data_IF_733914922873
#
_entry.id   IF_733914922873
#
_cell.length_a   1.000
_cell.length_b   1.000
_cell.length_c   1.000
_cell.angle_alpha   90.00
_cell.angle_beta   90.00
_cell.angle_gamma   90.00
#
_symmetry.space_group_name_H-M   'P 1'
#
loop_
_entity.id
_entity.type
_entity.pdbx_description
1 polymer ?
#
# COMPACT_ATOMS: atom_id res chain seq x y z
N UNK A 1 4.15 15.91 16.57
CA UNK A 1 4.11 14.69 17.57
C UNK A 1 3.56 13.87 16.29
N UNK A 2 4.75 12.44 16.08
CA UNK A 2 4.28 11.35 15.59
C UNK A 2 3.43 10.13 16.32
N UNK A 3 2.75 10.29 15.94
CA UNK A 3 1.17 8.66 16.61
C UNK A 3 1.88 7.55 15.75
N UNK A 4 1.79 6.45 16.34
CA UNK A 4 1.65 5.34 15.84
C UNK A 4 0.46 4.33 16.18
N UNK A 5 -0.29 3.94 15.19
CA UNK A 5 -1.09 3.11 15.51
C UNK A 5 -0.89 1.94 14.95
N UNK A 6 -1.14 1.17 15.50
CA UNK A 6 -1.86 -0.41 14.70
C UNK A 6 -3.51 -0.76 14.40
N UNK A 7 -3.65 -0.40 13.23
CA UNK A 7 -4.95 -0.86 12.68
C UNK A 7 -5.59 -2.03 12.86
N UNK A 8 -6.07 -2.51 13.88
CA UNK A 8 -6.77 -4.01 14.22
C UNK A 8 -7.96 -4.85 13.42
N UNK A 9 -8.50 -3.91 12.91
CA UNK A 9 -9.99 -3.70 12.11
C UNK A 9 -9.65 -4.07 10.50
N UNK A 10 -8.83 -5.53 10.65
CA UNK A 10 -8.35 -5.89 9.31
C UNK A 10 -9.79 -6.45 8.68
N UNK A 11 -11.05 -6.56 9.18
CA UNK A 11 -12.46 -6.68 8.48
C UNK A 11 -12.73 -5.77 7.61
N UNK A 12 -11.87 -4.43 8.01
CA UNK A 12 -12.38 -3.17 7.14
C UNK A 12 -11.58 -2.91 5.67
N UNK A 13 -10.27 -4.50 5.68
CA UNK A 13 -9.54 -4.18 4.33
C UNK A 13 -9.86 -5.43 4.01
N UNK A 14 -11.25 -5.80 3.28
CA UNK A 14 -11.51 -7.18 2.37
C UNK A 14 -10.47 -7.46 1.10
N UNK A 15 -10.45 -6.75 0.54
CA UNK A 15 -9.08 -6.96 -0.85
C UNK A 15 -8.01 -7.06 0.09
N UNK A 16 -6.80 -6.17 1.25
CA UNK A 16 -6.02 -7.48 1.85
C UNK A 16 -6.10 -8.25 2.25
N UNK A 17 -6.98 -8.46 2.90
CA UNK A 17 -7.53 -9.79 3.36
C UNK A 17 -7.55 -10.96 2.84
N UNK A 18 -8.43 -10.71 1.75
CA UNK A 18 -8.40 -12.01 0.58
C UNK A 18 -6.88 -12.47 0.53
N UNK A 19 -5.45 -11.39 0.15
CA UNK A 19 -4.55 -11.86 -0.17
C UNK A 19 -4.10 -12.73 1.20
N UNK A 20 -4.47 -12.27 2.23
CA UNK A 20 -3.97 -12.97 3.57
C UNK A 20 -3.99 -14.44 3.88
N UNK A 21 -5.72 -14.27 3.49
CA UNK A 21 -6.37 -16.11 3.80
C UNK A 21 -5.68 -16.59 4.12
N UNK A 22 -4.52 -17.67 2.89
CA UNK A 22 -3.67 -18.56 2.66
C UNK A 22 -2.99 -18.69 4.04
N UNK A 23 -2.74 -17.49 4.63
CA UNK A 23 -1.07 -16.87 5.49
C UNK A 23 -2.05 -17.13 7.11
N UNK A 24 -3.69 -16.87 7.06
CA UNK A 24 -4.06 -16.95 8.80
C UNK A 24 -4.09 -18.06 9.84
N UNK A 25 -3.76 -19.35 9.32
CA UNK A 25 -3.43 -20.38 10.26
C UNK A 25 -1.70 -20.17 10.80
N UNK A 26 -1.02 -19.46 10.96
CA UNK A 26 0.18 -19.38 11.07
C UNK A 26 0.29 -18.08 11.64
N UNK A 27 0.21 -17.65 12.98
CA UNK A 27 0.50 -16.81 13.64
C UNK A 27 1.41 -15.73 13.22
N UNK A 28 2.47 -15.67 13.16
CA UNK A 28 3.66 -14.90 12.82
C UNK A 28 3.04 -14.78 11.22
N UNK A 29 2.38 -14.90 10.63
CA UNK A 29 2.06 -14.81 8.92
C UNK A 29 0.80 -13.62 9.64
N UNK A 30 0.16 -13.63 10.19
CA UNK A 30 -0.85 -12.43 10.23
C UNK A 30 -0.83 -11.28 9.45
N UNK A 31 -1.77 -10.57 9.22
CA UNK A 31 -1.46 -9.08 8.05
C UNK A 31 -1.74 -8.20 9.20
N UNK A 32 -1.30 -7.33 9.02
CA UNK A 32 -1.61 -5.91 9.64
C UNK A 32 -1.58 -4.89 8.86
N UNK A 33 -2.46 -4.02 9.15
CA UNK A 33 -2.19 -2.65 8.39
C UNK A 33 -1.26 -1.20 9.85
N UNK A 34 -0.26 -1.16 9.42
CA UNK A 34 0.38 -0.28 10.07
C UNK A 34 0.26 1.40 9.43
N UNK A 35 -0.43 2.49 10.37
CA UNK A 35 -0.78 3.57 10.31
C UNK A 35 0.25 4.34 11.09
N UNK A 36 0.50 5.36 10.23
CA UNK A 36 1.58 6.40 11.24
C UNK A 36 0.76 8.23 10.98
N UNK A 37 0.96 8.61 11.80
CA UNK A 37 0.49 10.53 11.72
C UNK A 37 1.80 11.17 12.26
N UNK A 38 1.68 11.99 11.18
CA UNK A 38 2.68 13.36 11.72
C UNK A 38 1.49 14.95 12.11
N UNK A 39 1.81 15.23 12.46
CA UNK A 39 1.05 16.45 12.58
C UNK A 39 2.14 17.93 13.01
N UNK A 40 2.38 18.32 12.01
CA UNK A 40 3.57 19.87 12.10
C UNK A 40 2.98 20.86 12.91
N UNK A 41 3.91 21.80 13.44
CA UNK A 41 2.86 22.93 14.27
C UNK A 41 3.15 23.78 13.44
N UNK A 42 2.03 24.45 14.09
CA UNK A 42 1.09 26.02 13.21
C UNK A 42 -0.19 24.96 12.49
N UNK A 43 -0.84 26.38 11.42
CA UNK A 43 -1.89 26.34 10.70
C UNK A 43 -1.31 24.84 9.62
N UNK A 44 -2.63 24.30 9.39
CA UNK A 44 -2.00 22.53 8.41
C UNK A 44 -2.18 23.74 7.39
N UNK A 45 -1.55 23.81 6.04
CA UNK A 45 -2.02 24.43 4.48
C UNK A 45 -2.00 23.02 3.81
N UNK A 46 -1.28 21.84 3.78
CA UNK A 46 -0.78 20.70 3.47
C UNK A 46 -1.07 19.40 3.62
N UNK A 47 -2.01 18.76 3.11
CA UNK A 47 -1.91 17.28 3.87
C UNK A 47 -1.32 16.02 2.96
N UNK A 48 -0.36 15.49 3.09
CA UNK A 48 0.34 14.34 2.19
C UNK A 48 -0.29 12.84 3.13
N UNK A 49 -0.92 11.98 2.07
CA UNK A 49 -1.46 10.81 2.11
C UNK A 49 -0.58 9.71 1.23
N UNK A 50 -0.12 8.79 2.31
CA UNK A 50 0.80 7.67 1.80
C UNK A 50 0.39 6.10 1.95
N UNK A 51 -0.03 5.43 0.75
CA UNK A 51 -0.26 4.20 0.74
C UNK A 51 1.08 3.18 0.19
N UNK A 52 1.65 2.28 1.24
CA UNK A 52 2.74 1.65 1.34
C UNK A 52 2.63 0.19 0.64
N UNK A 53 3.13 -0.55 -0.32
CA UNK A 53 3.26 -1.55 -0.30
C UNK A 53 3.91 -2.64 0.60
N UNK A 54 3.53 -3.54 1.39
CA UNK A 54 3.94 -4.32 2.37
C UNK A 54 4.07 -5.74 2.51
N UNK A 55 4.15 -6.26 0.74
CA UNK A 55 4.21 -7.70 0.98
C UNK A 55 5.30 -8.08 1.42
N UNK A 56 5.13 -9.26 2.77
CA UNK A 56 6.05 -9.56 3.71
C UNK A 56 6.42 -10.69 2.79
N UNK A 57 6.47 -11.09 2.06
CA UNK A 57 6.80 -12.28 0.95
C UNK A 57 5.48 -12.55 0.14
N UNK A 58 6.10 -12.29 -1.24
CA UNK A 58 5.26 -12.87 -2.65
C UNK A 58 5.38 -13.97 -3.21
N UNK A 59 4.59 -15.11 -2.90
CA UNK A 59 4.79 -16.37 -3.29
C UNK A 59 4.07 -16.07 -5.05
N UNK A 60 3.21 -15.16 -5.66
CA UNK A 60 1.88 -15.17 -6.59
C UNK A 60 0.92 -15.89 -6.21
N UNK A 61 1.08 -16.70 -5.13
CA UNK A 61 -0.25 -17.38 -4.45
C UNK A 61 -0.35 -18.19 -5.43
N UNK A 62 -2.27 -18.61 -6.01
CA UNK A 62 -2.77 -19.94 -6.78
C UNK A 62 -2.13 -19.18 -8.05
N UNK A 63 -1.62 -18.25 -8.74
CA UNK A 63 -0.44 -18.06 -10.02
C UNK A 63 0.74 -18.17 -9.34
N UNK A 64 1.09 -19.15 -9.11
CA UNK A 64 2.77 -19.18 -8.50
C UNK A 64 3.98 -18.51 -9.27
N UNK A 65 4.34 -18.29 -9.03
CA UNK A 65 6.16 -17.66 -9.66
C UNK A 65 6.68 -19.02 -9.43
N UNK A 66 7.17 -18.96 -11.22
CA UNK A 66 7.94 -20.07 -11.25
C UNK A 66 9.48 -19.49 -11.60
N UNK A 67 9.75 -20.56 -12.74
CA UNK A 67 11.38 -20.37 -13.52
C UNK A 67 12.34 -19.11 -12.90
N UNK A 68 12.29 -19.68 -11.18
CA UNK A 68 13.45 -18.60 -10.36
C UNK A 68 13.05 -17.37 -10.42
N UNK A 69 11.61 -17.31 -10.49
CA UNK A 69 10.94 -15.60 -10.44
C UNK A 69 10.52 -15.22 -8.82
N UNK A 70 10.48 -16.39 -8.30
CA UNK A 70 9.70 -16.61 -6.73
C UNK A 70 10.94 -15.71 -5.64
N UNK A 71 12.48 -16.00 -5.95
CA UNK A 71 13.42 -16.13 -5.44
C UNK A 71 14.14 -14.04 -5.63
N UNK A 72 13.94 -13.45 -4.52
CA UNK A 72 13.86 -12.48 -3.87
C UNK A 72 12.83 -11.57 -3.65
N UNK A 73 11.69 -12.49 -3.92
CA UNK A 73 10.55 -11.64 -3.35
C UNK A 73 9.94 -11.24 -1.59
N UNK A 74 11.10 -11.69 -0.95
CA UNK A 74 10.94 -11.48 0.53
C UNK A 74 11.38 -9.60 0.87
N UNK A 75 12.04 -8.78 -0.53
CA UNK A 75 11.97 -7.30 -0.90
C UNK A 75 10.49 -6.55 -1.21
N UNK A 76 9.24 -7.33 -1.65
CA UNK A 76 8.17 -7.23 -2.40
C UNK A 76 7.86 -6.05 -1.30
N UNK A 77 8.43 -5.55 -0.59
CA UNK A 77 7.63 -3.92 0.90
C UNK A 77 8.87 -3.36 0.40
N UNK A 78 9.29 -2.82 -0.90
CA UNK A 78 10.12 -1.62 -0.50
C UNK A 78 9.40 -0.02 -1.13
N UNK A 79 8.13 -0.54 -1.34
CA UNK A 79 7.39 0.88 -1.35
C UNK A 79 7.05 0.82 0.47
N UNK A 80 6.53 -0.12 1.20
CA UNK A 80 6.46 0.28 2.83
C UNK A 80 7.58 0.74 3.53
N UNK A 81 8.94 0.37 2.81
CA UNK A 81 10.24 0.69 3.43
C UNK A 81 10.65 2.24 3.10
N UNK A 82 9.77 2.32 2.10
CA UNK A 82 9.99 3.61 1.70
C UNK A 82 8.92 4.92 2.32
N UNK A 83 7.89 4.71 2.54
CA UNK A 83 6.97 5.18 3.27
C UNK A 83 7.21 5.18 4.74
N UNK A 84 8.22 4.69 5.44
CA UNK A 84 8.64 4.48 6.86
C UNK A 84 9.55 5.52 6.99
N UNK A 85 10.70 4.61 5.96
CA UNK A 85 11.45 6.08 6.18
C UNK A 85 11.79 7.53 5.68
N UNK A 86 10.67 7.53 4.91
CA UNK A 86 9.80 8.99 4.96
C UNK A 86 9.49 9.57 6.05
N UNK A 87 8.59 9.37 6.61
CA UNK A 87 8.02 9.35 8.00
C UNK A 87 9.15 9.21 8.83
N UNK A 88 10.20 8.70 9.10
CA UNK A 88 10.93 8.68 9.91
C UNK A 88 11.68 10.04 9.50
N UNK A 89 12.02 10.39 8.99
CA UNK A 89 12.79 11.66 8.40
C UNK A 89 12.03 12.95 8.80
N UNK A 90 10.57 12.55 8.41
CA UNK A 90 10.01 14.09 8.47
C UNK A 90 9.37 14.41 10.08
N UNK A 91 9.34 12.92 10.82
CA UNK A 91 9.71 13.01 12.17
C UNK A 91 11.04 14.20 12.64
N UNK A 92 11.60 13.59 12.12
CA UNK A 92 13.06 14.42 12.54
C UNK A 92 13.44 15.97 12.39
N UNK A 93 12.58 15.62 10.87
CA UNK A 93 12.96 17.10 10.45
C UNK A 93 11.29 18.26 10.85
N UNK A 94 10.73 17.55 11.61
CA UNK A 94 9.72 18.27 12.11
C UNK A 94 8.80 19.34 11.45
N UNK A 95 8.98 19.37 10.13
CA UNK A 95 8.35 20.57 9.35
C UNK A 95 6.77 21.07 9.58
N UNK A 96 6.91 22.42 9.61
CA UNK A 96 5.41 23.07 10.31
C UNK A 96 4.70 23.13 9.07
N UNK A 97 3.20 23.72 9.45
CA UNK A 97 2.15 23.55 8.08
C UNK A 97 1.86 22.31 7.46
N UNK A 98 2.74 20.90 7.85
CA UNK A 98 1.99 19.95 7.31
C UNK A 98 1.54 18.83 7.94
N UNK A 99 0.52 18.06 7.58
CA UNK A 99 -0.23 17.04 8.29
C UNK A 99 0.42 15.51 7.31
N UNK A 100 0.46 15.00 8.01
CA UNK A 100 1.32 13.48 6.83
C UNK A 100 0.63 12.45 7.33
N UNK A 101 0.46 11.56 7.07
CA UNK A 101 -0.44 10.27 7.24
C UNK A 101 0.21 8.99 6.45
N UNK A 102 0.75 8.38 6.94
CA UNK A 102 1.50 6.58 6.00
C UNK A 102 0.20 5.87 6.53
N UNK A 103 0.02 4.82 5.73
CA UNK A 103 -0.80 3.20 5.79
C UNK A 103 0.10 2.33 5.05
N UNK A 104 0.32 1.32 6.01
CA UNK A 104 1.01 0.15 5.00
C UNK A 104 0.00 -1.40 5.07
N UNK A 105 0.24 -1.74 4.11
CA UNK A 105 -0.71 -3.15 3.97
C UNK A 105 0.60 -3.95 4.45
N UNK A 106 0.82 -4.74 5.63
CA UNK A 106 2.15 -6.04 5.88
C UNK A 106 0.87 -7.21 5.34
N UNK A 107 1.72 -7.96 4.54
CA UNK A 107 0.40 -9.07 4.06
C UNK A 107 1.51 -9.74 3.64
N UNK A 108 1.54 -11.30 3.45
CA UNK A 108 2.03 -12.57 2.68
C UNK A 108 0.82 -12.55 1.44
N UNK A 109 1.37 -13.23 0.59
CA UNK A 109 0.96 -13.49 -0.70
C UNK A 109 1.29 -15.50 -0.71
N UNK A 110 0.78 -16.27 -0.35
CA UNK A 110 1.46 -17.13 -0.54
C UNK A 110 -0.03 -18.45 -0.62
N UNK A 111 0.37 -19.85 -1.09
CA UNK A 111 -0.64 -20.99 -1.45
C UNK A 111 -1.29 -21.13 -0.01
N UNK A 112 -2.31 -22.20 -0.28
CA UNK A 112 -2.88 -22.26 0.69
C UNK A 112 -4.58 -22.71 1.02
N UNK A 113 -5.33 -23.74 1.36
CA UNK A 113 -6.32 -24.14 1.11
C UNK A 113 -7.41 -23.38 0.96
N UNK A 114 -6.81 -21.77 2.21
CA UNK A 114 -8.12 -20.73 2.04
C UNK A 114 -7.45 -19.47 1.06
N UNK A 115 -6.26 -19.98 -0.18
CA UNK A 115 -6.12 -19.16 -0.21
C UNK A 115 -7.14 -18.21 -1.95
N UNK A 116 -7.03 -17.12 -1.97
CA UNK A 116 -8.00 -16.60 -3.12
C UNK A 116 -7.60 -16.95 -4.36
N UNK A 117 -7.73 -16.81 -5.53
CA UNK A 117 -8.09 -17.15 -6.68
C UNK A 117 -8.75 -16.94 -7.94
N UNK A 118 -8.20 -17.28 -9.21
CA UNK A 118 -8.91 -16.68 -10.10
C UNK A 118 -10.50 -16.47 -10.41
N UNK A 119 -11.21 -15.86 -11.04
CA UNK A 119 -12.33 -15.81 -11.03
C UNK A 119 -13.70 -15.14 -10.08
N UNK A 120 -12.48 -15.77 -8.80
CA UNK A 120 -13.53 -15.07 -7.41
C UNK A 120 -13.83 -13.73 -7.34
N UNK A 121 -14.88 -13.25 -7.36
CA UNK A 121 -15.78 -11.92 -6.76
C UNK A 121 -15.56 -11.35 -5.58
N UNK A 122 -14.40 -10.52 -4.97
CA UNK A 122 -14.53 -10.15 -3.69
C UNK A 122 -15.04 -8.08 -3.57
N UNK A 123 -15.75 -7.90 -2.32
CA UNK A 123 -16.22 -6.62 -2.37
C UNK A 123 -15.16 -6.17 -1.83
N UNK A 124 -14.45 -5.24 -2.24
CA UNK A 124 -13.59 -3.84 -1.49
C UNK A 124 -13.94 -3.34 -0.55
N UNK A 125 -13.25 -2.37 0.34
CA UNK A 125 -13.33 -1.44 1.44
C UNK A 125 -14.82 -0.74 0.84
N UNK A 126 -14.37 -0.10 -0.61
CA UNK A 126 -15.28 1.05 -0.83
C UNK A 126 -17.09 0.53 -1.83
N UNK A 127 -17.24 -1.27 -1.39
CA UNK A 127 -18.29 -1.66 -2.03
C UNK A 127 -18.11 -2.22 -3.10
N UNK A 128 -17.10 -1.92 -3.81
CA UNK A 128 -16.81 -2.20 -5.50
C UNK A 128 -16.53 -3.53 -5.45
N UNK A 129 -17.54 -4.44 -6.07
CA UNK A 129 -17.09 -5.73 -6.76
C UNK A 129 -15.79 -5.89 -7.84
N UNK A 130 -14.67 -6.55 -7.33
CA UNK A 130 -13.52 -7.20 -7.90
C UNK A 130 -13.61 -8.37 -8.44
N UNK A 131 -13.52 -8.79 -9.21
CA UNK A 131 -13.10 -10.17 -10.09
C UNK A 131 -11.68 -10.27 -10.17
N UNK A 132 -11.08 -11.33 -9.55
CA UNK A 132 -9.77 -11.70 -9.42
C UNK A 132 -8.99 -12.17 -10.44
N UNK A 133 -8.60 -11.42 -11.53
CA UNK A 133 -7.86 -12.23 -12.97
C UNK A 133 -6.78 -12.59 -12.86
N UNK A 134 -5.56 -12.40 -11.96
CA UNK A 134 -4.63 -13.28 -11.54
C UNK A 134 -4.19 -12.97 -9.89
N UNK A 135 -3.84 -14.02 -9.16
CA UNK A 135 -3.30 -14.03 -7.80
C UNK A 135 -1.97 -12.92 -7.71
N UNK A 136 -1.04 -13.11 -8.45
CA UNK A 136 0.31 -12.47 -8.62
C UNK A 136 0.21 -10.72 -9.03
N UNK A 137 -0.92 -10.15 -8.99
CA UNK A 137 -1.63 -9.07 -9.25
C UNK A 137 -1.83 -8.89 -7.76
N UNK A 138 -1.62 -9.07 -6.50
CA UNK A 138 -2.09 -8.76 -5.09
C UNK A 138 -1.95 -7.50 -4.62
N UNK A 139 -0.91 -6.78 -5.08
CA UNK A 139 -0.31 -5.57 -4.55
C UNK A 139 -1.15 -4.20 -4.70
N UNK A 140 -1.64 -4.47 -6.02
CA UNK A 140 -3.14 -3.72 -6.42
C UNK A 140 -4.25 -3.64 -5.08
N UNK A 141 -4.16 -4.95 -4.85
CA UNK A 141 -5.74 -5.51 -3.93
C UNK A 141 -5.31 -4.84 -2.71
N UNK A 142 -4.13 -4.68 -1.81
CA UNK A 142 -3.45 -4.22 -0.83
C UNK A 142 -4.08 -2.79 -1.27
N UNK A 143 -3.06 -1.78 -2.10
CA UNK A 143 -3.08 -0.61 -1.54
C UNK A 143 -4.61 0.12 -2.09
N UNK A 144 -5.61 -0.84 -2.90
CA UNK A 144 -7.37 -0.35 -3.18
C UNK A 144 -7.50 -0.09 -1.70
N UNK A 145 -7.20 -1.02 -0.85
CA UNK A 145 -8.24 -0.93 0.75
C UNK A 145 -7.39 0.13 1.31
N UNK A 146 -6.14 0.50 0.84
CA UNK A 146 -5.40 1.30 2.17
C UNK A 146 -5.97 3.25 1.42
N UNK A 147 -5.64 2.88 -0.21
CA UNK A 147 -6.24 4.08 -0.45
C UNK A 147 -7.92 4.37 -0.32
N UNK A 148 -8.65 3.42 -0.50
CA UNK A 148 -9.66 3.81 0.15
C UNK A 148 -10.35 4.49 1.59
N UNK A 149 -9.04 4.13 2.81
CA UNK A 149 -9.33 4.44 3.32
C UNK A 149 -8.98 5.77 4.08
N UNK A 150 -7.19 6.46 3.16
CA UNK A 150 -6.68 7.80 2.86
C UNK A 150 -7.52 8.65 2.14
N UNK A 151 -8.68 8.40 1.05
CA UNK A 151 -9.62 8.50 0.16
C UNK A 151 -10.70 9.39 1.48
N UNK A 152 -11.23 8.67 2.73
CA UNK A 152 -11.94 9.11 3.99
C UNK A 152 -11.50 10.37 4.56
N UNK A 153 -9.57 10.36 4.85
CA UNK A 153 -9.18 11.58 5.61
C UNK A 153 -8.79 12.41 4.73
N UNK A 154 -8.57 12.28 3.32
CA UNK A 154 -8.59 13.32 2.17
C UNK A 154 -9.88 14.41 2.28
N UNK A 155 -10.62 13.67 2.40
CA UNK A 155 -12.27 14.34 1.98
C UNK A 155 -12.36 15.44 3.16
N UNK A 156 -12.15 15.65 4.84
CA UNK A 156 -11.53 16.23 5.39
C UNK A 156 -10.63 17.06 5.72
N UNK A 157 -9.77 16.87 4.76
CA UNK A 157 -8.10 17.23 5.06
C UNK A 157 -7.86 18.48 3.80
N UNK A 158 -7.07 19.51 4.93
CA UNK A 158 -6.62 20.64 3.85
C UNK A 158 -5.71 20.64 2.83
N UNK A 159 -5.99 20.85 1.68
CA UNK A 159 -4.98 20.32 0.57
C UNK A 159 -4.53 18.95 0.42
N UNK A 160 -5.70 18.07 0.21
CA UNK A 160 -4.93 16.55 0.17
C UNK A 160 -4.16 16.40 -0.95
N UNK A 161 -3.15 15.70 -1.14
CA UNK A 161 -2.64 14.52 -2.03
C UNK A 161 -2.28 12.93 -2.04
N UNK A 162 -2.62 12.30 -2.57
CA UNK A 162 -2.47 10.74 -1.98
C UNK A 162 -1.49 10.25 -2.88
N UNK A 163 -0.54 9.52 -2.63
CA UNK A 163 0.34 8.53 -3.10
C UNK A 163 0.44 6.92 -2.76
N UNK A 164 0.53 6.35 -3.63
CA UNK A 164 1.16 4.98 -3.49
C UNK A 164 2.35 4.84 -4.05
N UNK A 165 3.39 3.82 -2.83
CA UNK A 165 4.57 3.18 -3.20
C UNK A 165 4.52 2.16 -3.16
N UNK A 166 5.21 1.36 -4.61
CA UNK A 166 5.24 0.04 -4.66
C UNK A 166 6.18 -0.33 -5.57
N UNK A 167 6.70 -2.09 -5.27
CA UNK A 167 7.62 -2.47 -6.21
C UNK A 167 6.59 -3.46 -6.84
N UNK A 168 5.73 -2.44 -7.64
CA UNK A 168 4.43 -3.24 -7.99
C UNK A 168 4.80 -4.24 -9.07
N UNK A 169 5.13 -3.93 -10.40
CA UNK A 169 5.41 -4.86 -11.31
C UNK A 169 7.05 -4.72 -12.08
N UNK A 170 7.46 -6.02 -12.79
CA UNK A 170 8.81 -5.70 -13.40
C UNK A 170 8.83 -4.71 -14.65
N UNK A 171 7.52 -4.42 -15.13
CA UNK A 171 7.54 -3.36 -15.76
C UNK A 171 7.78 -2.07 -16.28
N UNK A 172 8.28 -1.34 -14.20
CA UNK A 172 8.85 -0.22 -13.60
C UNK A 172 10.25 -0.15 -14.18
N UNK A 173 11.16 -1.18 -14.24
CA UNK A 173 12.19 -1.18 -14.35
C UNK A 173 12.70 -1.60 -15.92
N UNK A 174 11.84 -1.98 -16.84
CA UNK A 174 11.74 -2.07 -18.21
C UNK A 174 12.01 -0.82 -18.77
N UNK A 175 11.05 0.10 -18.13
CA UNK A 175 10.35 1.43 -19.00
C UNK A 175 11.64 2.20 -18.56
N UNK A 176 12.07 2.59 -17.15
CA UNK A 176 12.85 3.40 -16.20
C UNK A 176 14.20 2.81 -16.27
N UNK A 177 14.29 1.31 -16.27
CA UNK A 177 15.76 0.84 -15.61
C UNK A 177 15.73 0.81 -14.29
N UNK A 178 16.70 1.49 -13.85
CA UNK A 178 17.08 1.76 -12.29
C UNK A 178 16.55 2.35 -11.39
N UNK A 179 15.45 3.62 -12.16
CA UNK A 179 14.93 4.61 -11.42
C UNK A 179 13.48 4.21 -10.98
N UNK A 180 13.14 5.09 -10.40
CA UNK A 180 11.42 5.19 -9.89
C UNK A 180 10.89 5.48 -11.12
N UNK A 181 9.61 4.89 -11.11
CA UNK A 181 8.79 4.83 -11.97
C UNK A 181 7.88 6.53 -11.62
N UNK A 182 7.31 7.75 -11.79
CA UNK A 182 5.95 8.26 -11.54
C UNK A 182 5.08 8.29 -12.18
N UNK A 183 3.56 7.68 -12.03
CA UNK A 183 2.74 8.09 -13.00
C UNK A 183 1.54 8.57 -12.37
N UNK A 184 1.23 9.77 -12.55
CA UNK A 184 0.35 10.94 -12.42
C UNK A 184 -0.85 10.30 -13.00
N UNK A 185 -2.09 10.63 -12.46
CA UNK A 185 -3.67 11.02 -12.92
C UNK A 185 -3.31 12.08 -13.13
N UNK A 186 -4.66 12.64 -13.57
CA UNK A 186 -4.94 13.86 -14.47
C UNK A 186 -5.11 15.11 -13.13
N UNK A 187 -5.42 14.85 -12.36
CA UNK A 187 -5.41 15.70 -11.24
C UNK A 187 -3.80 16.34 -10.65
N UNK A 188 -2.86 15.00 -10.69
CA UNK A 188 -1.62 15.28 -10.27
C UNK A 188 -0.99 15.91 -11.81
N UNK A 189 -1.45 15.78 -12.54
CA UNK A 189 -0.89 16.16 -13.52
C UNK A 189 -1.15 17.52 -14.10
N UNK A 190 -2.30 18.49 -13.71
CA UNK A 190 -2.54 19.47 -13.56
C UNK A 190 -2.24 20.12 -12.79
N UNK A 191 -1.62 19.91 -11.92
CA UNK A 191 -0.85 20.31 -10.26
C UNK A 191 0.56 20.43 -10.62
N UNK A 192 1.13 20.11 -11.91
CA UNK A 192 2.52 19.57 -12.00
C UNK A 192 3.50 18.75 -10.61
N UNK A 193 3.10 17.40 -10.21
CA UNK A 193 2.98 17.33 -8.92
C UNK A 193 4.57 16.53 -9.21
N UNK A 194 4.80 15.60 -10.61
CA UNK A 194 6.15 15.58 -10.77
C UNK A 194 7.27 16.51 -11.11
N UNK A 195 6.68 17.49 -11.57
CA UNK A 195 7.74 18.95 -11.69
C UNK A 195 8.07 19.46 -10.65
N UNK A 196 7.67 19.47 -9.26
CA UNK A 196 8.35 19.79 -8.08
C UNK A 196 8.94 19.50 -7.92
#
# INVERSE_FOLDING_TARGET
>A
LLHYHQILKLTDYPLLMAVARSSLMVERHKPAVIRMEYVGEGEITETLLFAGKGLVYDTGGADLKINGAMAGMSRDKGGAAAVAGFMKTVAELQPKGIRVVVEIGAVRNSIGSDAFVADEIITSHAGVRVRIGNTDAEGRLVLADLLSHLRLDAATAVNPTLFTVATLTGHAARAVGPYTALVENGAAKQQQLSAR
#
